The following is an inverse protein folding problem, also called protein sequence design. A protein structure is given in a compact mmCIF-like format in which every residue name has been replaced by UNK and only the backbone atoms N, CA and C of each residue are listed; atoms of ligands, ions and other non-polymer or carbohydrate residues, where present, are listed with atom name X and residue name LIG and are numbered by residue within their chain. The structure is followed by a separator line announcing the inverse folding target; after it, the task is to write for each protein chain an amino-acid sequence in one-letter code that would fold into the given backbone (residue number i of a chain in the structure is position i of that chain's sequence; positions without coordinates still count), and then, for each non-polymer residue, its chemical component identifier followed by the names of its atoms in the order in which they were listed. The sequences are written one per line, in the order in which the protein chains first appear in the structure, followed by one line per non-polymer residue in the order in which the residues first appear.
data_IF_685241880062
#
_entry.id   IF_685241880062
#
_cell.length_a   1.000
_cell.length_b   1.000
_cell.length_c   1.000
_cell.angle_alpha   90.00
_cell.angle_beta   90.00
_cell.angle_gamma   90.00
#
_symmetry.space_group_name_H-M   'P 1'
#
loop_
_entity.id
_entity.type
_entity.pdbx_description
1 polymer ?
#
# COMPACT_ATOMS: atom_id res chain seq x y z
N UNK A 1 9.83 10.61 -1.91
CA UNK A 1 10.54 9.48 -1.24
C UNK A 1 10.51 8.95 -0.10
N UNK A 2 10.35 8.00 0.64
CA UNK A 2 10.68 8.13 2.37
C UNK A 2 11.85 8.12 2.89
N UNK A 3 11.91 8.96 4.12
CA UNK A 3 12.52 8.66 4.93
C UNK A 3 13.01 7.93 5.75
N UNK A 4 14.30 7.47 5.11
CA UNK A 4 14.48 5.80 5.91
C UNK A 4 15.57 5.94 7.72
N UNK A 5 15.44 7.19 7.94
CA UNK A 5 15.61 6.99 9.43
C UNK A 5 14.04 6.83 10.40
N UNK A 6 12.97 6.71 9.36
CA UNK A 6 11.54 6.73 10.16
C UNK A 6 11.04 4.91 9.55
N UNK A 7 12.02 4.33 8.97
CA UNK A 7 11.80 2.91 9.36
C UNK A 7 11.98 2.06 10.25
N UNK A 8 11.14 1.78 11.26
CA UNK A 8 11.31 1.06 12.33
C UNK A 8 11.79 -0.06 11.82
N UNK A 9 10.83 -0.92 11.23
CA UNK A 9 11.03 -2.59 10.54
C UNK A 9 10.65 -2.32 9.25
N UNK A 10 10.74 -3.24 8.72
CA UNK A 10 10.56 -4.09 7.41
C UNK A 10 11.28 -5.28 6.94
N UNK A 11 10.04 -6.03 6.84
CA UNK A 11 10.35 -7.97 6.82
C UNK A 11 9.77 -8.27 5.62
N UNK A 12 9.64 -7.46 4.65
CA UNK A 12 9.46 -7.80 3.55
C UNK A 12 10.16 -8.78 2.52
N UNK A 13 9.88 -10.05 1.69
CA UNK A 13 10.30 -10.66 0.94
C UNK A 13 9.48 -11.47 -0.01
N UNK A 14 10.01 -12.62 -0.99
CA UNK A 14 9.34 -12.76 -2.28
C UNK A 14 7.31 -13.67 -1.52
N UNK A 15 7.31 -13.64 -0.01
CA UNK A 15 6.74 -14.15 0.69
C UNK A 15 5.29 -13.33 0.69
N UNK A 16 5.83 -12.31 0.65
CA UNK A 16 4.89 -10.86 1.23
C UNK A 16 5.82 -10.17 2.73
N UNK A 17 4.93 -9.33 3.56
CA UNK A 17 5.81 -9.02 4.56
C UNK A 17 5.04 -7.80 4.81
N UNK A 18 5.32 -7.00 5.87
CA UNK A 18 5.70 -5.48 6.44
C UNK A 18 6.37 -4.36 6.16
N UNK A 19 6.12 -3.18 6.33
CA UNK A 19 6.88 -2.27 6.34
C UNK A 19 6.29 -1.27 7.43
N UNK A 20 7.03 -1.30 8.70
CA UNK A 20 6.07 -0.20 9.80
C UNK A 20 7.51 1.17 9.55
N UNK A 21 6.39 2.40 9.76
CA UNK A 21 6.66 3.74 9.25
C UNK A 21 6.21 4.55 10.66
N UNK A 22 7.09 5.51 10.79
CA UNK A 22 6.97 6.36 11.78
C UNK A 22 6.31 7.49 11.36
N UNK A 23 5.20 8.14 11.34
CA UNK A 23 4.18 9.02 11.07
C UNK A 23 4.07 10.32 12.18
N UNK A 24 4.87 9.97 13.02
CA UNK A 24 4.78 10.66 14.27
C UNK A 24 5.08 13.05 14.19
N UNK A 25 5.95 12.62 12.96
CA UNK A 25 6.03 14.06 12.57
C UNK A 25 5.04 14.56 11.47
N UNK A 26 3.47 13.86 11.35
CA UNK A 26 3.45 14.22 10.65
C UNK A 26 1.52 14.66 11.66
N UNK A 27 1.60 14.11 12.85
CA UNK A 27 0.63 14.46 13.48
C UNK A 27 1.01 13.91 14.91
N UNK A 28 1.09 14.91 16.06
CA UNK A 28 1.53 14.63 17.71
C UNK A 28 0.51 13.66 18.49
N UNK A 29 -0.66 13.18 17.54
CA UNK A 29 -1.03 11.68 18.53
C UNK A 29 -0.71 10.56 17.97
N UNK A 30 -0.32 10.50 16.68
CA UNK A 30 -0.14 9.52 15.41
C UNK A 30 0.89 9.01 15.93
N UNK A 31 1.45 7.60 15.95
CA UNK A 31 3.11 7.53 15.65
C UNK A 31 3.40 6.55 14.64
N UNK A 32 2.53 5.00 14.70
CA UNK A 32 3.06 4.41 13.06
C UNK A 32 1.65 3.95 11.84
N UNK A 33 2.64 4.00 11.14
CA UNK A 33 1.87 3.24 9.59
C UNK A 33 2.20 2.21 9.18
N UNK A 34 1.52 0.85 9.80
CA UNK A 34 2.05 -0.25 8.94
C UNK A 34 1.35 -0.86 7.56
N UNK A 35 1.97 -0.96 6.70
CA UNK A 35 1.45 -1.19 5.44
C UNK A 35 1.94 -2.91 4.97
N UNK A 36 1.08 -3.63 5.07
CA UNK A 36 1.52 -5.18 4.91
C UNK A 36 0.98 -5.62 3.10
N UNK A 37 1.89 -6.39 3.21
CA UNK A 37 1.77 -7.48 1.60
C UNK A 37 1.41 -8.72 2.08
N UNK A 38 0.16 -9.25 1.38
CA UNK A 38 0.03 -10.95 1.73
C UNK A 38 -0.36 -11.42 0.42
N UNK A 39 0.31 -12.81 0.23
CA UNK A 39 -0.05 -13.54 -0.68
C UNK A 39 -1.14 -13.68 -0.66
N UNK A 40 -2.29 -13.79 -1.23
CA UNK A 40 -4.05 -14.59 -1.05
C UNK A 40 -3.67 -15.77 -2.02
N UNK A 41 -2.87 -16.16 -3.18
CA UNK A 41 -2.71 -17.31 -4.02
C UNK A 41 -1.92 -16.93 -5.13
N UNK A 42 -2.13 -17.95 -5.80
CA UNK A 42 -0.81 -18.43 -6.90
C UNK A 42 -1.71 -18.29 -8.32
N UNK A 43 -1.14 -17.25 -9.18
CA UNK A 43 -2.15 -17.40 -10.55
C UNK A 43 -1.88 -18.79 -11.51
N UNK A 44 -2.57 -18.98 -12.65
CA UNK A 44 -2.38 -20.12 -13.44
C UNK A 44 -0.92 -20.36 -13.74
N UNK A 45 -0.15 -19.88 -14.28
CA UNK A 45 1.14 -19.03 -14.58
C UNK A 45 2.08 -19.30 -13.40
N UNK A 46 1.56 -19.85 -12.14
CA UNK A 46 2.82 -20.04 -10.37
C UNK A 46 3.16 -18.61 -10.22
N UNK A 47 2.62 -17.82 -10.43
CA UNK A 47 2.95 -16.25 -9.94
C UNK A 47 2.25 -16.21 -8.59
N UNK A 48 3.12 -15.56 -7.93
CA UNK A 48 2.30 -14.90 -6.42
C UNK A 48 1.33 -13.67 -6.73
N UNK A 49 0.29 -13.89 -6.23
CA UNK A 49 -0.78 -12.67 -6.10
C UNK A 49 -0.96 -11.83 -4.49
N UNK A 50 -0.34 -11.06 -5.01
CA UNK A 50 -0.09 -9.70 -3.43
C UNK A 50 -1.08 -9.33 -3.57
N UNK A 51 -1.70 -8.95 -2.18
CA UNK A 51 -2.92 -7.73 -2.08
C UNK A 51 -2.05 -7.07 -0.94
N UNK A 52 -2.44 -5.76 -0.72
CA UNK A 52 -1.90 -4.75 0.34
C UNK A 52 -3.11 -4.27 1.32
N UNK A 53 -3.06 -4.25 2.65
CA UNK A 53 -3.73 -3.02 3.21
C UNK A 53 -2.86 -2.51 4.41
N UNK A 54 -3.34 -1.19 4.87
CA UNK A 54 -2.26 -0.51 5.76
C UNK A 54 -3.17 -0.07 7.05
N UNK A 55 -2.53 -0.24 8.83
CA UNK A 55 -3.22 0.40 9.96
C UNK A 55 -2.32 1.12 10.59
N UNK A 56 -2.86 1.76 11.26
CA UNK A 56 -2.88 3.09 11.52
C UNK A 56 -2.42 2.88 13.46
N UNK A 57 -1.55 3.74 14.26
CA UNK A 57 -1.51 3.21 15.72
C UNK A 57 -1.41 5.07 16.23
N UNK A 58 -2.47 5.37 16.81
CA UNK A 58 -2.09 6.38 17.73
C UNK A 58 -1.09 6.02 18.64
N UNK A 59 -0.15 6.97 19.50
CA UNK A 59 0.67 7.24 19.97
C UNK A 59 -0.04 6.15 21.50
N UNK A 60 1.05 5.50 22.43
CA UNK A 60 0.64 4.26 23.46
C UNK A 60 -0.89 3.72 22.79
N UNK A 61 -1.30 3.36 21.70
CA UNK A 61 -2.22 2.65 21.56
C UNK A 61 -1.35 1.37 20.73
N UNK A 62 -2.09 0.05 21.03
CA UNK A 62 -1.88 -1.45 21.08
C UNK A 62 -2.73 -1.43 19.71
N UNK A 63 -3.99 -0.69 19.90
CA UNK A 63 -5.20 -1.33 18.53
C UNK A 63 -5.11 0.01 17.71
N UNK A 64 -5.84 -1.30 16.36
CA UNK A 64 -5.39 -0.15 15.38
C UNK A 64 -6.58 0.79 15.40
N UNK A 65 -6.34 2.07 14.44
CA UNK A 65 -7.77 2.76 14.37
C UNK A 65 -7.62 2.91 12.94
N UNK A 66 -9.09 3.43 13.07
CA UNK A 66 -9.65 3.53 11.82
C UNK A 66 -9.12 4.79 10.69
N UNK A 67 -8.90 4.54 9.57
CA UNK A 67 -8.38 5.83 8.41
C UNK A 67 -9.35 6.70 8.34
N UNK A 68 -11.04 6.62 8.62
CA UNK A 68 -11.45 7.47 8.83
C UNK A 68 -11.94 8.62 10.21
N UNK A 69 -10.87 8.01 11.02
CA UNK A 69 -10.76 8.89 12.47
C UNK A 69 -9.10 9.80 12.11
N UNK A 70 -8.65 9.67 11.30
CA UNK A 70 -7.56 10.42 10.83
C UNK A 70 -8.20 11.97 10.51
N UNK A 71 -7.08 12.90 10.76
CA UNK A 71 -7.75 13.79 10.71
C UNK A 71 -8.01 14.69 9.34
N UNK A 72 -8.24 15.08 8.49
CA UNK A 72 -8.78 15.73 7.48
C UNK A 72 -7.53 16.42 6.93
N UNK A 73 -7.07 17.20 7.52
CA UNK A 73 -6.26 18.28 7.30
C UNK A 73 -5.00 17.76 6.89
N UNK A 74 -4.59 16.42 7.21
CA UNK A 74 -3.57 15.35 7.53
C UNK A 74 -3.16 14.17 6.58
N UNK A 75 -4.59 14.24 5.71
CA UNK A 75 -5.19 13.06 5.31
C UNK A 75 -4.33 13.03 3.96
N UNK A 76 -4.09 14.33 3.10
CA UNK A 76 -2.70 14.34 2.57
C UNK A 76 -1.12 14.16 2.21
N UNK A 77 -0.76 14.42 3.18
CA UNK A 77 0.50 13.76 3.72
C UNK A 77 0.79 12.65 4.27
N UNK A 78 0.06 11.90 4.79
CA UNK A 78 -0.35 10.79 4.99
C UNK A 78 -0.34 9.77 3.62
N UNK A 79 -1.48 10.22 3.00
CA UNK A 79 -1.57 9.39 1.80
C UNK A 79 0.15 9.47 0.91
N UNK A 80 0.59 10.55 0.78
CA UNK A 80 2.02 10.49 0.15
C UNK A 80 3.00 9.53 0.92
N UNK A 81 2.75 9.00 2.41
CA UNK A 81 3.46 8.25 3.38
C UNK A 81 3.08 7.21 2.46
N UNK A 82 2.05 6.58 2.23
CA UNK A 82 1.33 5.02 1.87
C UNK A 82 1.92 4.84 0.32
N UNK A 83 1.65 6.17 -0.39
CA UNK A 83 1.86 5.63 -1.78
C UNK A 83 3.81 5.73 -1.98
N UNK A 84 4.43 6.27 -0.95
CA UNK A 84 5.80 6.04 -1.24
C UNK A 84 6.33 4.65 -0.72
N UNK A 85 5.25 3.93 0.36
CA UNK A 85 5.70 2.47 1.35
C UNK A 85 5.28 1.69 -0.21
N UNK A 86 4.44 2.08 -0.89
CA UNK A 86 3.88 0.82 -1.83
C UNK A 86 4.80 1.13 -3.39
N UNK A 87 4.67 1.93 -3.41
CA UNK A 87 5.90 2.38 -4.10
C UNK A 87 7.57 0.92 -4.45
N UNK A 88 7.65 1.86 -3.21
CA UNK A 88 9.02 1.12 -2.69
C UNK A 88 8.75 -0.47 -2.76
N UNK A 89 7.77 -1.28 -2.03
CA UNK A 89 7.09 -2.51 -2.35
C UNK A 89 7.40 -2.83 -3.82
N UNK A 90 6.75 -2.13 -4.49
CA UNK A 90 6.88 -2.59 -6.49
C UNK A 90 8.44 -3.01 -6.90
N UNK A 91 9.33 -1.50 -6.00
CA UNK A 91 10.93 -1.40 -6.66
C UNK A 91 11.71 -2.57 -6.23
N UNK A 92 11.43 -2.98 -4.90
CA UNK A 92 12.37 -3.90 -3.90
C UNK A 92 11.73 -5.05 -4.91
N UNK A 93 10.70 -5.35 -4.06
CA UNK A 93 10.31 -7.06 -4.33
C UNK A 93 9.86 -7.28 -6.11
N UNK A 94 9.13 -5.87 -6.60
CA UNK A 94 8.85 -6.22 -7.71
C UNK A 94 8.24 -7.11 -8.68
N UNK A 95 6.70 -7.59 -7.56
CA UNK A 95 5.71 -8.64 -7.50
C UNK A 95 5.45 -8.61 -9.12
N UNK A 96 5.37 -9.63 -9.36
CA UNK A 96 4.53 -10.19 -10.80
C UNK A 96 3.02 -9.52 -10.74
N UNK A 97 2.02 -9.60 -9.55
CA UNK A 97 0.89 -9.61 -9.62
C UNK A 97 0.56 -9.11 -8.27
N UNK A 98 -0.24 -7.84 -8.45
CA UNK A 98 -0.72 -7.18 -7.01
C UNK A 98 -2.64 -6.76 -7.42
N UNK A 99 -2.72 -7.08 -6.42
CA UNK A 99 -4.53 -7.30 -6.44
C UNK A 99 -4.52 -6.05 -5.60
N UNK A 100 -5.95 -4.97 -5.95
CA UNK A 100 -6.49 -3.91 -4.90
C UNK A 100 -8.02 -4.18 -4.85
N UNK A 101 -8.14 -4.62 -3.61
CA UNK A 101 -9.78 -4.90 -3.58
C UNK A 101 -10.81 -3.39 -3.07
N UNK A 102 -11.80 -2.61 -3.60
CA UNK A 102 -12.42 -1.55 -3.54
C UNK A 102 -14.09 -2.08 -3.21
N UNK A 103 -14.35 -2.41 -1.97
CA UNK A 103 -15.30 -2.49 -1.14
C UNK A 103 -16.34 -1.53 -2.06
N UNK A 104 -16.50 -0.58 -2.70
CA UNK A 104 -17.53 0.12 -3.90
C UNK A 104 -17.39 0.30 -4.75
N UNK A 105 -17.97 -0.35 -5.84
CA UNK A 105 -17.87 -0.23 -7.14
C UNK A 105 -17.52 1.28 -8.46
N UNK A 106 -18.46 1.75 -7.71
CA UNK A 106 -17.93 3.49 -7.99
C UNK A 106 -17.17 4.34 -7.97
N UNK A 107 -16.33 3.71 -6.95
CA UNK A 107 -14.91 3.94 -6.16
C UNK A 107 -13.66 3.68 -6.99
N UNK A 108 -13.80 2.60 -7.83
CA UNK A 108 -12.72 1.40 -8.18
C UNK A 108 -11.93 2.58 -9.19
N UNK A 109 -12.56 3.31 -10.14
CA UNK A 109 -11.73 4.46 -11.38
C UNK A 109 -11.14 5.42 -10.73
N UNK A 110 -11.82 5.93 -9.46
CA UNK A 110 -11.36 7.19 -8.80
C UNK A 110 -9.97 6.75 -7.93
N UNK A 111 -10.27 5.25 -7.18
CA UNK A 111 -8.62 4.90 -6.71
C UNK A 111 -8.26 4.82 -7.13
N UNK A 112 -8.24 3.84 -8.86
CA UNK A 112 -7.18 4.06 -9.75
C UNK A 112 -6.35 5.03 -10.03
N UNK A 113 -7.14 6.22 -10.82
CA UNK A 113 -6.42 7.23 -11.02
C UNK A 113 -5.44 7.71 -9.53
N UNK A 114 -6.44 7.87 -8.61
CA UNK A 114 -5.11 8.28 -7.55
C UNK A 114 -3.79 7.24 -7.51
N UNK A 115 -4.06 5.89 -7.62
CA UNK A 115 -2.85 5.42 -7.43
C UNK A 115 -1.74 5.61 -9.04
N UNK A 116 -2.05 5.70 -9.92
CA UNK A 116 -1.80 5.97 -11.23
C UNK A 116 -1.11 7.38 -11.05
N UNK A 117 -1.72 8.53 -10.77
CA UNK A 117 -1.09 9.49 -9.85
C UNK A 117 0.21 9.24 -8.88
N UNK A 118 0.63 8.19 -8.29
CA UNK A 118 1.17 8.39 -7.21
C UNK A 118 2.33 7.48 -7.99
N UNK A 119 2.12 6.32 -8.29
CA UNK A 119 2.82 4.96 -8.58
C UNK A 119 3.43 4.70 -9.91
N UNK A 120 4.67 4.71 -10.26
CA UNK A 120 5.31 4.99 -11.18
C UNK A 120 4.78 3.65 -11.48
N UNK A 121 4.09 2.83 -12.55
CA UNK A 121 3.53 2.28 -12.97
C UNK A 121 3.58 1.46 -14.92
N UNK A 122 5.12 1.83 -15.09
CA UNK A 122 5.44 2.14 -16.23
C UNK A 122 5.79 0.30 -16.33
N UNK A 123 6.48 -0.39 -15.45
CA UNK A 123 6.76 -2.13 -15.97
C UNK A 123 5.38 -2.86 -15.69
N UNK A 124 3.92 -2.10 -15.48
CA UNK A 124 3.08 -2.85 -15.21
C UNK A 124 1.79 -2.33 -15.56
N UNK A 125 0.80 -3.91 -16.42
CA UNK A 125 -0.59 -3.41 -16.94
C UNK A 125 -1.41 -3.36 -16.25
N UNK A 126 -2.16 -2.72 -15.86
CA UNK A 126 -3.49 -2.17 -15.03
C UNK A 126 -4.81 -3.05 -15.82
N UNK A 127 -5.01 -4.14 -15.07
CA UNK A 127 -6.83 -4.88 -14.94
C UNK A 127 -7.77 -4.30 -14.49
N UNK A 128 -8.87 -3.69 -14.86
CA UNK A 128 -10.33 -3.27 -13.86
C UNK A 128 -11.05 -4.19 -13.91
N UNK A 129 -11.82 -4.14 -12.74
CA UNK A 129 -12.78 -4.93 -12.72
C UNK A 129 -14.08 -4.23 -12.00
N UNK A 130 -15.06 -4.48 -11.91
CA UNK A 130 -16.08 -3.51 -10.70
C UNK A 130 -15.95 -3.10 -9.68
N UNK A 131 -14.74 -4.34 -8.88
CA UNK A 131 -14.09 -3.86 -7.25
C UNK A 131 -13.22 -4.41 -7.75
N UNK A 132 -12.10 -4.66 -8.36
CA UNK A 132 -11.22 -4.61 -8.06
C UNK A 132 -10.03 -4.17 -9.28
N UNK A 133 -8.59 -3.63 -9.01
CA UNK A 133 -7.93 -3.07 -10.25
C UNK A 133 -6.59 -4.22 -9.78
N UNK A 134 -5.75 -4.72 -10.68
CA UNK A 134 -4.55 -5.76 -10.49
C UNK A 134 -3.36 -5.05 -11.06
N UNK A 135 -2.59 -5.00 -10.98
CA UNK A 135 -1.04 -4.56 -11.39
C UNK A 135 -0.16 -5.53 -12.08
N UNK A 136 -0.03 -6.29 -13.33
CA UNK A 136 0.40 -7.20 -13.83
C UNK A 136 1.64 -6.47 -14.31
N UNK A 137 2.81 -7.02 -13.59
CA UNK A 137 4.14 -6.98 -14.34
C UNK A 137 4.33 -7.44 -15.82
N UNK A 138 4.79 -6.55 -16.34
CA UNK A 138 4.86 -7.03 -18.14
C UNK A 138 6.43 -8.30 -18.05
N UNK A 139 5.99 -8.84 -19.02
CA UNK A 139 7.56 -9.79 -18.99
C UNK A 139 8.25 -8.85 -19.74
N UNK A 140 9.50 -8.85 -19.71
CA UNK A 140 10.51 -8.67 -20.22
C UNK A 140 11.14 -9.54 -21.09
#
# INVERSE_FOLDING_TARGET
MLDEARIRFCDWDESGGSLEYDISNLHPDWDVLIQAYEVRGVSYEEQLIYTSDFTLFRRGSAVPEDFCTYPAAYKPPLWQVIFAIKQRFLNEVQPAIVEHFIKAPYRVAQRLTLYQKHLDLRAYDVEQTSHTFTFIRRAV
#
